data_IF_128001224603
#
_entry.id   IF_128001224603
#
_cell.length_a   1.000
_cell.length_b   1.000
_cell.length_c   1.000
_cell.angle_alpha   90.00
_cell.angle_beta   90.00
_cell.angle_gamma   90.00
#
_symmetry.space_group_name_H-M   'P 1'
#
loop_
_entity.id
_entity.type
_entity.pdbx_description
1 polymer ?
#
# COMPACT_ATOMS: atom_id res chain seq x y z
N UNK A 1 -7.79 -20.26 7.93
CA UNK A 1 -7.56 -21.61 7.27
C UNK A 1 -7.40 -21.43 5.90
N UNK A 2 -6.26 -22.00 5.25
CA UNK A 2 -5.70 -21.92 3.64
C UNK A 2 -6.09 -22.67 3.37
N UNK A 3 -7.50 -22.60 2.88
CA UNK A 3 -7.99 -23.25 1.88
C UNK A 3 -6.72 -23.40 0.76
N UNK A 4 -5.91 -23.93 0.00
CA UNK A 4 -6.17 -24.65 -1.20
C UNK A 4 -6.96 -25.28 -2.13
N UNK A 5 -7.63 -24.84 -2.42
CA UNK A 5 -8.76 -25.62 -3.29
C UNK A 5 -10.27 -24.49 -3.50
N UNK A 6 -10.10 -23.55 -4.29
CA UNK A 6 -11.10 -23.24 -4.68
C UNK A 6 -11.27 -23.45 -6.26
N UNK A 7 -12.50 -24.18 -6.59
CA UNK A 7 -12.70 -24.40 -7.79
C UNK A 7 -12.70 -23.10 -8.67
N UNK A 8 -11.92 -22.96 -9.80
CA UNK A 8 -12.31 -21.93 -10.69
C UNK A 8 -11.59 -20.33 -10.60
N UNK A 9 -10.86 -19.91 -10.88
CA UNK A 9 -10.69 -17.96 -10.73
C UNK A 9 -11.96 -17.37 -11.29
N UNK A 10 -12.79 -16.90 -10.69
CA UNK A 10 -13.85 -16.21 -10.93
C UNK A 10 -13.54 -14.85 -11.26
N UNK A 11 -14.28 -13.86 -12.10
CA UNK A 11 -13.69 -12.55 -12.50
C UNK A 11 -14.03 -11.56 -11.12
N UNK A 12 -15.07 -11.98 -10.00
CA UNK A 12 -15.18 -11.06 -8.59
C UNK A 12 -13.69 -11.86 -7.81
N UNK A 13 -12.82 -12.70 -8.10
CA UNK A 13 -11.77 -12.85 -7.46
C UNK A 13 -10.26 -11.79 -8.03
N UNK A 14 -10.57 -11.71 -9.58
CA UNK A 14 -9.52 -11.03 -9.99
C UNK A 14 -9.59 -9.18 -9.33
N UNK A 15 -10.83 -8.91 -8.92
CA UNK A 15 -10.73 -7.36 -8.59
C UNK A 15 -11.21 -7.61 -7.00
N UNK A 16 -11.24 -6.39 -6.13
CA UNK A 16 -11.47 -6.16 -4.89
C UNK A 16 -12.85 -6.16 -4.36
N UNK A 17 -13.59 -7.10 -4.76
CA UNK A 17 -15.01 -6.69 -4.71
C UNK A 17 -15.53 -7.63 -3.69
N UNK A 18 -14.56 -9.17 -3.22
CA UNK A 18 -14.83 -10.52 -2.57
C UNK A 18 -14.05 -10.52 -1.89
N UNK A 19 -14.43 -10.76 -0.36
CA UNK A 19 -13.53 -11.51 0.89
C UNK A 19 -14.07 -12.24 1.74
N UNK A 20 -13.40 -12.87 2.48
CA UNK A 20 -14.55 -14.31 3.16
C UNK A 20 -15.01 -13.56 4.48
N UNK A 21 -14.27 -12.56 5.12
CA UNK A 21 -14.71 -11.50 5.82
C UNK A 21 -14.11 -10.15 5.84
N UNK A 22 -15.12 -9.49 6.21
CA UNK A 22 -15.17 -7.97 6.62
C UNK A 22 -14.33 -8.13 7.93
N UNK A 23 -14.19 -8.15 8.63
CA UNK A 23 -13.14 -7.96 9.60
C UNK A 23 -11.63 -8.11 9.41
N UNK A 24 -11.25 -8.87 8.14
CA UNK A 24 -9.89 -8.74 8.31
C UNK A 24 -9.31 -7.58 7.57
N UNK A 25 -10.57 -6.21 6.95
CA UNK A 25 -10.19 -5.20 7.04
C UNK A 25 -10.41 -4.13 7.75
N UNK A 26 -10.60 -4.32 9.01
CA UNK A 26 -10.29 -3.49 10.01
C UNK A 26 -10.07 -4.01 11.66
N UNK A 27 -9.39 -5.41 11.52
CA UNK A 27 -9.13 -5.98 12.55
C UNK A 27 -7.74 -5.63 12.26
N UNK A 28 -6.52 -5.96 13.50
CA UNK A 28 -5.30 -6.46 13.71
C UNK A 28 -4.89 -7.82 13.30
N UNK A 29 -3.61 -8.13 13.02
CA UNK A 29 -3.17 -9.70 13.11
C UNK A 29 -3.32 -10.02 14.75
N UNK A 30 -3.16 -9.26 15.40
CA UNK A 30 -1.83 -9.52 16.70
C UNK A 30 -3.29 -9.43 18.16
N UNK A 31 -4.49 -9.26 17.90
CA UNK A 31 -5.39 -9.34 18.84
C UNK A 31 -6.40 -10.15 18.85
N UNK A 32 -6.94 -10.69 20.21
CA UNK A 32 -7.61 -12.14 20.48
C UNK A 32 -8.90 -11.38 20.20
N UNK A 33 -9.80 -10.26 20.19
CA UNK A 33 -10.66 -9.78 20.02
C UNK A 33 -11.37 -9.39 18.85
N UNK A 34 -12.54 -8.90 18.81
CA UNK A 34 -13.61 -8.30 17.03
C UNK A 34 -13.39 -7.28 17.48
N UNK A 35 -12.74 -6.12 18.51
CA UNK A 35 -12.64 -4.72 18.39
C UNK A 35 -12.15 -4.37 17.83
N UNK A 36 -12.78 -3.25 16.99
CA UNK A 36 -12.20 -2.89 16.11
C UNK A 36 -11.03 -1.45 16.32
N UNK A 37 -11.20 -1.17 18.13
CA UNK A 37 -10.28 0.12 18.23
C UNK A 37 -8.40 -0.03 18.15
N UNK A 38 -8.48 -1.00 18.48
CA UNK A 38 -6.48 -1.16 17.97
C UNK A 38 -6.14 -0.96 16.83
N UNK A 39 -7.33 -1.47 15.97
CA UNK A 39 -6.97 -0.48 14.14
C UNK A 39 -7.18 0.34 14.25
N UNK A 40 -8.06 0.92 14.73
CA UNK A 40 -8.24 2.44 14.90
C UNK A 40 -7.38 3.35 15.30
N UNK A 41 -7.00 3.27 16.21
CA UNK A 41 -5.88 3.65 16.90
C UNK A 41 -4.73 3.64 16.54
N UNK A 42 -4.05 2.98 15.53
CA UNK A 42 -2.86 2.76 14.48
C UNK A 42 -3.53 3.20 13.39
N UNK A 43 -4.45 2.79 13.03
CA UNK A 43 -4.93 3.95 11.39
C UNK A 43 -4.96 5.30 11.25
N UNK A 44 -5.22 5.86 12.51
CA UNK A 44 -5.04 7.26 13.39
C UNK A 44 -3.26 7.49 13.23
N UNK A 45 -2.75 6.93 14.01
CA UNK A 45 -1.27 7.30 13.96
C UNK A 45 -0.81 7.43 12.67
N UNK A 46 -1.10 6.38 11.44
CA UNK A 46 -0.41 6.16 10.53
C UNK A 46 -1.14 7.93 9.65
N UNK A 47 -2.25 7.91 9.30
CA UNK A 47 -2.89 8.70 8.38
C UNK A 47 -2.24 9.81 9.18
N UNK A 48 -2.40 10.08 10.40
CA UNK A 48 -1.66 11.49 10.85
C UNK A 48 -0.31 12.10 10.12
N UNK A 49 0.57 10.55 10.34
CA UNK A 49 2.03 10.86 9.72
C UNK A 49 2.32 11.03 7.94
N UNK A 50 1.44 10.45 7.92
CA UNK A 50 1.15 10.24 6.17
C UNK A 50 0.85 11.59 5.60
N UNK A 51 -0.42 12.39 6.43
CA UNK A 51 -0.95 13.67 6.26
C UNK A 51 0.29 14.23 6.31
N UNK A 52 0.78 14.33 7.46
CA UNK A 52 2.63 15.46 7.39
C UNK A 52 3.03 15.36 6.74
N UNK A 53 3.61 14.13 6.02
CA UNK A 53 4.72 14.01 4.83
C UNK A 53 3.94 14.42 3.77
N UNK A 54 2.85 14.09 3.48
CA UNK A 54 2.36 14.22 1.81
C UNK A 54 2.20 16.07 2.31
N UNK A 55 1.66 17.13 2.65
CA UNK A 55 1.71 18.27 3.44
C UNK A 55 3.03 19.01 3.42
N UNK A 56 3.44 18.30 3.83
CA UNK A 56 5.29 19.10 3.94
C UNK A 56 5.85 18.79 2.35
N UNK A 57 5.81 17.40 1.70
CA UNK A 57 6.16 17.18 0.20
C UNK A 57 5.31 18.49 -0.93
N UNK A 58 4.17 18.40 -0.45
CA UNK A 58 3.40 19.64 -1.39
C UNK A 58 4.13 21.66 -1.20
N UNK A 59 4.35 21.51 0.24
CA UNK A 59 4.59 22.41 0.33
C UNK A 59 6.06 22.68 -0.17
N UNK A 60 7.09 22.20 0.52
CA UNK A 60 8.37 22.06 -0.20
C UNK A 60 8.42 22.28 -1.88
N UNK A 61 7.77 21.43 -2.66
CA UNK A 61 7.42 21.26 -3.65
C UNK A 61 6.62 21.85 -4.50
N UNK A 62 6.06 23.44 -4.18
CA UNK A 62 4.77 23.16 -4.48
C UNK A 62 5.27 24.38 -6.26
N UNK A 63 4.67 23.63 -7.13
CA UNK A 63 4.60 23.56 -8.23
C UNK A 63 3.94 22.65 -9.11
N UNK A 64 3.60 22.70 -10.45
CA UNK A 64 3.12 22.01 -11.52
C UNK A 64 3.87 20.69 -11.42
N UNK A 65 5.13 20.45 -11.45
CA UNK A 65 6.56 20.04 -11.43
C UNK A 65 6.25 19.04 -10.38
N UNK A 66 5.13 18.92 -9.20
CA UNK A 66 5.35 18.27 -8.42
C UNK A 66 4.52 16.61 -8.89
N UNK A 67 3.74 17.09 -10.06
CA UNK A 67 3.32 15.95 -10.31
C UNK A 67 3.91 15.00 -11.51
N UNK A 68 4.99 15.34 -11.89
CA UNK A 68 5.85 14.68 -12.54
C UNK A 68 6.77 13.47 -12.04
N UNK A 69 7.05 13.57 -10.63
CA UNK A 69 8.26 12.83 -10.16
C UNK A 69 7.18 11.32 -9.56
N UNK A 70 7.11 9.92 -9.51
CA UNK A 70 6.85 8.89 -9.25
C UNK A 70 7.06 9.09 -7.37
N UNK A 71 8.18 9.19 -7.29
CA UNK A 71 8.11 9.85 -5.30
C UNK A 71 6.78 10.33 -4.97
N UNK A 72 6.44 11.70 -5.53
CA UNK A 72 5.09 12.50 -5.06
C UNK A 72 3.67 11.64 -5.43
N UNK A 73 3.76 10.89 -6.48
CA UNK A 73 2.34 9.75 -6.93
C UNK A 73 2.64 8.70 -5.72
N UNK A 74 4.07 8.42 -5.37
CA UNK A 74 4.17 7.50 -4.06
C UNK A 74 3.11 7.77 -2.70
N UNK A 75 3.90 9.17 -2.57
CA UNK A 75 3.03 9.82 -1.54
C UNK A 75 2.03 10.03 -0.94
N UNK A 76 1.42 10.52 -2.06
CA UNK A 76 -0.54 10.36 -2.41
C UNK A 76 -0.78 9.01 -2.29
N UNK A 77 -0.33 8.25 -3.05
CA UNK A 77 -0.75 6.90 -3.05
C UNK A 77 -0.93 6.50 -1.46
N UNK A 78 0.23 6.67 -0.54
CA UNK A 78 0.24 6.52 1.16
C UNK A 78 -0.43 7.10 1.96
N UNK A 79 -1.17 8.31 1.51
CA UNK A 79 -1.78 9.46 1.90
C UNK A 79 -3.38 8.64 1.64
N UNK A 80 -3.77 8.41 0.59
CA UNK A 80 -5.09 8.01 -0.28
C UNK A 80 -5.41 6.47 0.85
N UNK A 81 -4.55 5.48 0.75
CA UNK A 81 -4.82 4.80 1.85
C UNK A 81 -4.63 4.48 2.70
N UNK A 82 -3.95 5.42 3.40
CA UNK A 82 -3.79 5.43 5.01
C UNK A 82 -5.04 6.25 5.39
N UNK A 83 -5.72 7.22 4.61
CA UNK A 83 -7.40 7.58 5.00
C UNK A 83 -8.51 6.65 4.26
N UNK A 84 -8.38 6.29 3.46
CA UNK A 84 -9.57 4.79 3.48
C UNK A 84 -9.34 3.64 4.54
N UNK A 85 -8.08 3.68 4.83
CA UNK A 85 -7.65 2.58 6.00
C UNK A 85 -8.73 2.84 7.21
N UNK A 86 -8.14 3.82 7.28
CA UNK A 86 -8.72 5.19 8.82
C UNK A 86 -10.44 5.06 8.93
N UNK A 87 -11.02 5.35 7.09
CA UNK A 87 -12.53 5.40 7.29
C UNK A 87 -13.05 4.26 7.18
N UNK A 88 -12.78 2.85 6.97
CA UNK A 88 -12.95 1.54 7.33
C UNK A 88 -13.13 1.22 8.87
N UNK A 89 -12.17 1.99 9.18
CA UNK A 89 -11.88 2.02 10.73
C UNK A 89 -12.71 2.47 11.84
N UNK A 90 -13.33 3.66 11.12
CA UNK A 90 -14.18 4.64 11.64
C UNK A 90 -15.62 3.91 11.41
N UNK A 91 -15.85 3.62 10.22
CA UNK A 91 -17.43 2.72 10.16
C UNK A 91 -16.71 1.88 10.48
N UNK A 92 -16.31 0.81 11.00
CA UNK A 92 -16.52 -0.38 11.76
C UNK A 92 -16.38 -0.21 13.16
N UNK A 93 -16.34 0.97 13.82
CA UNK A 93 -16.32 1.84 14.69
C UNK A 93 -17.89 2.22 15.66
N UNK A 94 -17.70 2.72 14.87
CA UNK A 94 -19.41 3.82 15.02
C UNK A 94 -20.87 3.11 13.99
N UNK A 95 -20.80 2.45 13.59
CA UNK A 95 -21.75 1.81 12.01
C UNK A 95 -21.49 0.55 12.45
N UNK A 96 -22.66 -0.29 12.51
CA UNK A 96 -23.07 -1.18 12.12
C UNK A 96 -22.51 -2.04 10.68
N UNK A 97 -21.74 -2.18 10.42
CA UNK A 97 -20.98 -2.93 9.46
C UNK A 97 -22.66 -3.98 8.66
N UNK A 98 -22.76 -4.10 7.78
CA UNK A 98 -23.62 -4.56 6.78
C UNK A 98 -22.96 -6.16 6.63
N UNK A 99 -23.58 -7.05 6.99
CA UNK A 99 -23.66 -8.61 6.78
C UNK A 99 -23.00 -8.69 5.41
N UNK A 100 -22.10 -9.85 4.80
CA UNK A 100 -21.63 -10.07 4.08
C UNK A 100 -22.45 -11.15 3.44
N UNK A 101 -23.92 -10.68 3.45
CA UNK A 101 -24.56 -12.14 3.09
C UNK A 101 -24.86 -12.45 1.53
N UNK A 102 -24.43 -11.10 0.64
CA UNK A 102 -24.40 -11.36 -0.79
C UNK A 102 -22.87 -11.57 -1.35
N UNK A 103 -21.83 -11.84 -0.13
CA UNK A 103 -20.52 -11.78 -0.85
C UNK A 103 -19.64 -11.06 -1.36
N UNK A 104 -20.07 -9.72 -1.32
CA UNK A 104 -19.33 -8.38 -1.98
C UNK A 104 -19.39 -7.52 -0.56
N UNK A 105 -18.02 -6.79 -0.78
CA UNK A 105 -16.79 -5.66 -0.48
C UNK A 105 -18.27 -4.41 -0.17
N UNK A 106 -18.29 -3.72 0.79
CA UNK A 106 -18.85 -2.03 0.59
C UNK A 106 -17.88 -1.80 -0.14
N UNK A 107 -18.39 -0.34 -1.07
CA UNK A 107 -17.27 0.02 -1.67
C UNK A 107 -16.16 0.66 -1.38
N UNK A 108 -16.15 1.58 0.02
CA UNK A 108 -15.42 2.17 0.64
C UNK A 108 -14.22 0.96 0.78
N UNK A 109 -14.26 -0.35 1.75
CA UNK A 109 -13.67 -1.40 1.90
C UNK A 109 -12.59 -1.68 0.40
N UNK A 110 -13.38 -1.64 -0.71
CA UNK A 110 -12.61 -2.28 -1.57
C UNK A 110 -11.90 -1.03 -2.51
N UNK A 111 -11.85 0.11 -1.99
CA UNK A 111 -11.66 1.10 -2.44
C UNK A 111 -9.91 1.24 -1.53
N UNK A 112 -10.08 0.89 0.00
CA UNK A 112 -9.32 0.40 0.50
C UNK A 112 -8.05 -0.11 0.13
N UNK A 113 -8.96 -1.59 0.09
CA UNK A 113 -8.00 -2.79 -0.75
C UNK A 113 -6.98 -2.29 -1.84
N UNK A 114 -7.74 -1.70 -2.81
CA UNK A 114 -6.96 -1.66 -4.20
C UNK A 114 -5.92 -0.42 -3.78
N UNK A 115 -5.76 0.74 -2.90
CA UNK A 115 -5.06 1.53 -2.52
C UNK A 115 -3.74 0.89 -1.77
N UNK A 116 -4.46 -0.19 -0.65
CA UNK A 116 -3.28 -0.60 -0.32
C UNK A 116 -2.60 -1.53 -0.53
N UNK A 117 -3.23 -2.44 -1.61
CA UNK A 117 -2.41 -2.99 -2.47
C UNK A 117 -0.88 -2.50 -3.62
N UNK A 118 -2.11 -1.10 -3.85
CA UNK A 118 -1.02 -0.63 -4.86
C UNK A 118 -0.16 -0.07 -3.95
N UNK A 119 -0.60 1.06 -2.82
CA UNK A 119 1.07 1.71 -2.23
C UNK A 119 1.76 0.88 -1.39
N UNK A 120 1.66 -0.51 -0.76
CA UNK A 120 2.27 -0.98 -0.45
C UNK A 120 3.70 -1.80 -1.22
N UNK A 121 2.97 -1.86 -2.47
CA UNK A 121 4.07 -2.46 -3.34
C UNK A 121 5.13 -1.06 -3.98
N UNK A 122 4.07 -0.08 -4.55
CA UNK A 122 4.69 1.48 -5.04
C UNK A 122 6.07 1.92 -3.82
N UNK A 123 5.46 2.30 -2.43
CA UNK A 123 6.32 2.64 -2.19
C UNK A 123 7.43 2.27 -1.46
N UNK A 124 7.74 1.04 -1.37
CA UNK A 124 8.72 0.04 -1.32
C UNK A 124 9.70 0.10 -2.23
N UNK A 125 9.11 0.24 -3.61
CA UNK A 125 9.52 -0.08 -4.65
C UNK A 125 10.60 1.74 -5.00
N UNK A 126 9.66 2.74 -4.88
CA UNK A 126 10.25 3.96 -4.58
C UNK A 126 11.22 3.92 -4.09
N UNK A 127 11.19 3.34 -2.58
CA UNK A 127 12.33 3.32 -1.44
C UNK A 127 13.74 2.85 -2.37
N UNK A 128 13.38 1.57 -2.75
CA UNK A 128 14.62 0.52 -3.43
C UNK A 128 14.80 1.57 -4.62
N UNK A 129 14.40 2.14 -5.40
CA UNK A 129 15.25 2.66 -6.25
C UNK A 129 15.51 4.13 -6.43
N UNK A 130 15.34 5.02 -5.16
CA UNK A 130 15.62 6.14 -4.24
C UNK A 130 17.40 5.76 -4.06
N UNK A 131 17.21 4.94 -3.17
CA UNK A 131 18.20 4.43 -2.08
C UNK A 131 19.52 3.35 -3.38
N UNK A 132 18.82 3.35 -3.66
CA UNK A 132 19.90 1.93 -4.86
C UNK A 132 20.36 3.11 -6.29
N UNK A 133 19.43 4.08 -6.71
CA UNK A 133 20.11 4.68 -8.01
C UNK A 133 19.89 5.86 -7.90
N UNK A 134 19.62 6.62 -7.11
CA UNK A 134 19.53 8.54 -7.21
C UNK A 134 20.04 8.92 -5.74
N UNK A 135 20.00 8.55 -4.59
CA UNK A 135 20.46 8.98 -3.50
C UNK A 135 22.35 9.31 -3.37
N UNK A 136 22.15 10.07 -3.26
CA UNK A 136 24.21 10.80 -3.18
C UNK A 136 24.44 11.64 -2.29
N UNK A 137 25.48 10.81 -1.60
CA UNK A 137 25.72 11.74 0.07
C UNK A 137 26.49 13.01 -0.59
N UNK A 138 27.27 13.05 -1.52
CA UNK A 138 27.67 14.27 -1.45
C UNK A 138 27.06 15.32 -1.37
N UNK A 139 25.79 15.59 -2.46
CA UNK A 139 25.03 16.07 -2.79
C UNK A 139 24.14 16.46 -1.25
N UNK A 140 23.75 15.75 -0.60
CA UNK A 140 23.09 15.77 0.78
C UNK A 140 23.55 16.26 1.24
N UNK A 141 24.80 16.62 2.20
CA UNK A 141 25.70 17.24 2.70
C UNK A 141 25.33 19.13 2.57
N UNK A 142 25.26 19.47 1.64
CA UNK A 142 25.13 20.90 1.33
C UNK A 142 23.51 20.90 1.98
N UNK A 143 22.47 20.15 1.72
CA UNK A 143 21.34 21.14 2.22
C UNK A 143 20.58 19.55 2.77
N UNK A 144 21.03 20.03 4.41
CA UNK A 144 20.38 19.50 5.20
C UNK A 144 18.48 19.13 5.15
N UNK A 145 18.32 20.08 5.06
CA UNK A 145 16.42 20.00 4.76
C UNK A 145 15.92 18.85 3.32
N UNK A 146 16.75 19.06 2.75
CA UNK A 146 16.82 17.86 1.48
C UNK A 146 16.94 16.70 2.08
N UNK A 147 17.83 16.02 2.88
CA UNK A 147 17.94 14.80 3.45
C UNK A 147 17.10 14.01 4.13
N UNK A 148 16.10 15.16 5.22
CA UNK A 148 14.89 14.64 5.74
C UNK A 148 13.69 14.79 5.04
N UNK A 149 13.68 15.65 4.17
CA UNK A 149 12.23 15.54 3.04
C UNK A 149 12.26 14.03 2.43
N UNK A 150 13.88 13.54 1.71
CA UNK A 150 13.80 12.73 0.69
C UNK A 150 13.78 11.38 1.91
N UNK A 151 14.19 11.20 3.01
CA UNK A 151 14.09 10.00 4.17
C UNK A 151 12.56 10.38 4.48
N UNK A 152 11.74 11.35 4.60
CA UNK A 152 10.09 11.39 5.19
C UNK A 152 9.51 11.02 3.89
N UNK A 153 9.77 11.00 2.93
CA UNK A 153 9.00 10.61 1.30
C UNK A 153 9.32 9.28 0.91
N UNK A 154 10.17 8.66 1.29
CA UNK A 154 10.75 7.31 0.68
C UNK A 154 10.91 6.66 1.91
N UNK A 155 11.87 6.41 3.01
CA UNK A 155 11.69 5.59 4.12
C UNK A 155 10.69 5.71 5.42
N UNK A 156 9.90 6.87 5.75
CA UNK A 156 9.01 6.66 6.43
C UNK A 156 8.08 6.51 5.69
N UNK A 157 7.66 6.97 4.86
CA UNK A 157 6.74 6.31 3.71
C UNK A 157 6.73 5.11 3.56
N UNK A 158 7.60 4.34 3.19
CA UNK A 158 7.54 3.12 3.76
C UNK A 158 7.62 2.43 4.95
N UNK A 159 7.92 2.79 5.62
CA UNK A 159 7.57 2.46 7.24
C UNK A 159 6.10 2.51 7.53
N UNK A 160 5.26 3.81 6.97
CA UNK A 160 4.04 3.66 7.51
C UNK A 160 3.24 2.46 7.00
N UNK A 161 3.50 2.38 5.35
CA UNK A 161 2.68 0.98 4.20
C UNK A 161 3.60 -0.28 4.91
N UNK A 162 4.63 -0.39 5.40
CA UNK A 162 4.73 -1.63 5.91
C UNK A 162 4.46 -2.09 7.13
N UNK A 163 4.15 -0.46 8.35
CA UNK A 163 3.37 -0.95 9.27
C UNK A 163 1.51 -0.89 9.34
N UNK A 164 1.46 -0.65 8.46
CA UNK A 164 -0.03 -0.91 8.12
C UNK A 164 0.17 -2.73 7.64
N UNK A 165 0.42 -3.19 6.89
CA UNK A 165 1.03 -4.44 6.45
C UNK A 165 0.94 -5.29 7.74
N UNK A 166 1.99 -4.77 8.43
CA UNK A 166 2.33 -5.93 9.48
C UNK A 166 1.37 -6.46 10.47
N UNK A 167 0.71 -5.24 10.66
CA UNK A 167 -0.24 -5.04 11.62
C UNK A 167 -1.76 -5.59 11.59
N UNK A 168 -2.29 -5.17 9.93
CA UNK A 168 -3.34 -5.15 9.57
C UNK A 168 -3.74 -6.71 8.99
N UNK A 169 -5.11 -7.29 9.83
CA UNK A 169 -5.64 -8.48 8.23
C UNK A 169 -5.44 -8.58 7.19
N UNK A 170 -5.28 -7.32 6.80
CA UNK A 170 -5.78 -7.14 5.06
C UNK A 170 -4.96 -8.29 4.07
N UNK A 171 -5.78 -8.54 3.35
CA UNK A 171 -5.20 -10.31 2.19
C UNK A 171 -4.26 -9.04 1.58
N UNK A 172 -3.18 -10.12 1.29
CA UNK A 172 -2.67 -9.94 -0.37
C UNK A 172 -2.46 -10.59 -0.91
N UNK A 173 -3.37 -10.89 -2.02
CA UNK A 173 -3.50 -12.14 -3.22
C UNK A 173 -2.66 -11.82 -4.38
N UNK A 174 -2.18 -13.13 -4.63
CA UNK A 174 -1.16 -13.36 -5.84
C UNK A 174 -1.82 -12.98 -7.13
N UNK A 175 -2.80 -12.85 -7.43
CA UNK A 175 -3.83 -12.61 -8.38
C UNK A 175 -4.36 -10.64 -8.46
N UNK A 176 -3.99 -10.04 -7.59
CA UNK A 176 -4.22 -8.85 -7.21
C UNK A 176 -2.62 -8.27 -8.04
N UNK A 177 -1.49 -8.55 -8.24
CA UNK A 177 -0.56 -8.62 -9.09
C UNK A 177 0.16 -7.07 -10.01
N UNK A 178 -1.29 -7.58 -10.79
CA UNK A 178 -1.06 -6.49 -12.02
C UNK A 178 -1.85 -5.23 -11.22
N UNK A 179 -2.16 -4.83 -10.60
CA UNK A 179 -2.78 -3.57 -9.76
C UNK A 179 -1.28 -2.47 -9.49
N UNK A 180 -0.71 -2.89 -8.93
CA UNK A 180 0.99 -2.20 -8.48
C UNK A 180 1.48 -2.00 -10.46
N UNK A 181 1.26 -3.49 -11.01
CA UNK A 181 2.63 -3.31 -12.28
C UNK A 181 1.55 -2.26 -13.20
N UNK A 182 0.11 -2.17 -13.58
CA UNK A 182 -0.50 -1.46 -13.85
C UNK A 182 0.17 0.24 -13.35
N UNK A 183 0.36 0.66 -12.22
CA UNK A 183 0.73 2.20 -11.94
C UNK A 183 2.02 2.68 -12.39
N UNK A 184 2.92 1.22 -12.30
CA UNK A 184 4.49 1.33 -12.65
C UNK A 184 4.16 1.36 -14.35
N UNK A 185 3.75 0.69 -14.69
CA UNK A 185 3.56 1.02 -16.43
C UNK A 185 2.72 2.32 -17.20
N UNK A 186 1.85 2.74 -16.17
CA UNK A 186 0.95 3.95 -16.24
C UNK A 186 2.29 5.17 -16.26
N UNK A 187 3.21 4.96 -14.86
CA UNK A 187 4.43 5.98 -14.98
C UNK A 187 4.79 6.17 -15.78
N UNK A 188 5.46 5.12 -16.28
CA UNK A 188 6.51 4.65 -17.56
C UNK A 188 5.89 4.82 -18.87
N UNK A 189 4.86 4.87 -18.99
CA UNK A 189 3.95 5.59 -20.01
C UNK A 189 3.74 7.17 -20.07
N UNK A 190 3.78 7.58 -19.23
CA UNK A 190 3.41 9.38 -18.94
C UNK A 190 4.84 10.00 -18.94
N UNK A 191 5.98 9.08 -18.43
CA UNK A 191 7.23 10.10 -18.34
C UNK A 191 8.07 10.20 -19.93
N UNK A 192 7.53 8.66 -21.01
CA UNK A 192 7.73 8.92 -22.17
C UNK A 192 7.70 9.80 -22.47
N UNK A 193 5.84 9.89 -22.62
CA UNK A 193 4.62 11.23 -23.43
C UNK A 193 5.39 12.33 -23.24
N UNK A 194 5.81 12.47 -21.56
CA UNK A 194 5.67 13.51 -21.50
C UNK A 194 7.27 14.37 -21.51
N UNK A 195 7.98 13.30 -22.22
CA UNK A 195 9.50 13.76 -22.41
C UNK A 195 8.98 13.80 -24.57
N UNK A 196 8.15 13.17 -24.97
CA UNK A 196 7.88 13.31 -26.38
C UNK A 196 6.91 14.51 -26.93
N UNK A 197 6.95 15.23 -25.56
CA UNK A 197 5.53 16.86 -25.50
C UNK A 197 6.45 17.20 -25.29
N UNK A 198 7.83 17.73 -24.81
CA UNK A 198 8.73 18.78 -24.77
C UNK A 198 8.72 19.16 -23.29
N UNK A 199 8.37 18.00 -22.34
CA UNK A 199 8.84 18.51 -20.82
C UNK A 199 10.01 18.24 -20.58
N UNK A 200 9.89 19.22 -19.10
CA UNK A 200 10.93 19.33 -18.81
C UNK A 200 10.87 19.36 -17.35
N UNK A 201 12.06 19.12 -16.48
CA UNK A 201 12.34 19.62 -15.75
C UNK A 201 12.00 21.22 -14.55
N UNK A 202 11.85 21.35 -13.24
CA UNK A 202 12.77 22.70 -12.61
C UNK A 202 13.26 23.74 -13.12
N UNK A 203 14.07 23.01 -14.05
CA UNK A 203 15.61 23.85 -14.18
C UNK A 203 15.63 23.59 -15.98
N UNK A 204 15.07 23.15 -16.60
CA UNK A 204 14.96 22.80 -17.92
C UNK A 204 15.58 21.72 -18.78
N UNK A 205 16.24 20.59 -17.85
CA UNK A 205 16.51 19.60 -18.42
C UNK A 205 15.23 19.04 -18.83
N UNK A 206 15.82 18.24 -20.22
CA UNK A 206 14.97 17.34 -20.82
C UNK A 206 14.81 16.06 -19.95
N UNK A 207 14.40 15.65 -19.29
CA UNK A 207 14.33 14.66 -18.29
C UNK A 207 13.44 15.05 -17.12
N UNK A 208 12.55 14.25 -16.60
CA UNK A 208 12.11 14.29 -14.84
C UNK A 208 13.08 13.20 -13.83
N UNK A 209 14.01 12.32 -14.24
CA UNK A 209 14.91 11.59 -13.68
C UNK A 209 16.12 11.06 -14.76
N UNK A 210 17.31 11.47 -14.42
CA UNK A 210 18.36 11.27 -15.41
C UNK A 210 18.71 10.18 -15.98
N UNK A 211 18.22 9.17 -15.02
CA UNK A 211 18.84 7.41 -14.89
C UNK A 211 17.69 7.16 -16.14
N UNK A 212 16.41 8.13 -16.40
CA UNK A 212 15.61 7.72 -17.29
C UNK A 212 15.43 8.75 -18.10
N UNK A 213 16.59 8.89 -18.89
CA UNK A 213 16.43 10.06 -20.29
C UNK A 213 16.10 8.95 -20.70
N UNK A 214 14.48 9.56 -21.80
CA UNK A 214 13.84 9.20 -22.67
C UNK A 214 15.09 9.56 -24.00
N UNK A 215 16.13 10.01 -24.16
CA UNK A 215 16.98 10.27 -25.18
C UNK A 215 17.74 9.26 -25.92
N UNK A 216 18.13 8.70 -24.51
CA UNK A 216 18.80 6.97 -24.23
C UNK A 216 17.58 5.58 -23.99
N UNK A 217 17.04 5.77 -25.34
CA UNK A 217 16.07 5.05 -25.36
C UNK A 217 16.13 3.43 -24.79
N UNK A 218 16.86 2.67 -25.37
CA UNK A 218 17.36 1.45 -25.25
C UNK A 218 17.60 1.24 -23.61
N UNK A 219 18.61 2.17 -22.70
CA UNK A 219 18.89 2.27 -21.40
C UNK A 219 17.79 2.15 -20.54
N UNK A 220 16.75 3.47 -20.78
CA UNK A 220 15.48 3.44 -20.30
C UNK A 220 14.39 2.56 -20.29
N UNK A 221 13.96 1.81 -21.57
CA UNK A 221 13.59 0.62 -21.56
C UNK A 221 13.89 -0.66 -20.84
N UNK A 222 15.37 -0.58 -21.11
CA UNK A 222 15.97 -1.62 -20.18
C UNK A 222 15.91 -1.54 -18.20
N UNK A 223 16.18 0.11 -17.55
CA UNK A 223 15.95 0.39 -16.60
C UNK A 223 14.15 0.29 -16.45
N UNK A 224 13.45 0.26 -17.27
CA UNK A 224 12.00 0.05 -16.66
C UNK A 224 11.66 -1.63 -16.96
N UNK A 225 12.17 -2.31 -17.67
CA UNK A 225 11.70 -3.70 -17.59
C UNK A 225 12.77 -4.23 -16.39
N UNK A 226 13.76 -3.90 -15.89
CA UNK A 226 14.79 -3.92 -14.56
C UNK A 226 13.94 -3.78 -13.59
N UNK A 227 13.22 -2.29 -13.59
CA UNK A 227 12.23 -1.91 -12.58
C UNK A 227 10.88 -2.73 -12.50
N UNK A 228 10.17 -3.28 -13.25
CA UNK A 228 9.17 -4.28 -13.49
C UNK A 228 9.52 -5.29 -13.03
N UNK A 229 10.75 -6.46 -13.42
CA UNK A 229 11.20 -7.41 -12.95
C UNK A 229 11.60 -7.39 -11.31
N UNK A 230 11.64 -6.51 -10.57
CA UNK A 230 12.14 -6.26 -9.38
C UNK A 230 11.13 -5.88 -8.65
N UNK A 231 9.90 -5.53 -8.88
CA UNK A 231 8.36 -5.09 -7.94
C UNK A 231 7.75 -6.65 -8.54
N UNK A 232 7.72 -7.55 -9.68
CA UNK A 232 7.51 -8.88 -9.13
C UNK A 232 7.79 -9.39 -8.47
N UNK A 233 8.93 -9.54 -8.21
CA UNK A 233 10.49 -10.03 -7.28
C UNK A 233 9.74 -9.31 -5.60
N UNK A 234 9.08 -8.08 -5.46
CA UNK A 234 9.12 -7.33 -4.51
C UNK A 234 7.48 -7.87 -4.42
N UNK A 235 6.51 -7.63 -4.96
CA UNK A 235 5.50 -8.65 -4.56
C UNK A 235 5.12 -9.57 -4.08
N UNK A 236 5.76 -10.92 -5.06
CA UNK A 236 5.89 -12.22 -4.11
C UNK A 236 6.79 -12.08 -3.08
N UNK A 237 7.81 -11.54 -2.76
CA UNK A 237 8.31 -11.28 -1.37
C UNK A 237 7.13 -11.21 -0.39
N UNK A 238 6.25 -9.76 -0.78
CA UNK A 238 5.23 -9.44 0.21
C UNK A 238 3.83 -10.07 0.33
N UNK A 239 3.79 -11.11 -0.39
CA UNK A 239 2.62 -12.03 -0.37
C UNK A 239 3.06 -13.42 0.25
N UNK A 240 4.38 -13.57 0.21
CA UNK A 240 4.84 -14.78 0.99
C UNK A 240 5.07 -14.26 2.60
N UNK A 241 5.71 -13.07 2.75
CA UNK A 241 5.32 -12.04 4.23
C UNK A 241 4.34 -12.41 4.83
N UNK A 242 3.08 -12.04 3.86
CA UNK A 242 1.68 -12.28 4.33
C UNK A 242 1.37 -13.48 4.81
N UNK A 243 1.58 -14.48 4.65
CA UNK A 243 1.70 -15.84 4.90
C UNK A 243 1.66 -16.28 6.16
N UNK A 244 3.24 -15.79 5.93
CA UNK A 244 3.92 -15.76 7.67
C UNK A 244 3.15 -14.88 8.72
N UNK A 245 3.08 -14.16 8.15
CA UNK A 245 2.02 -12.72 9.40
C UNK A 245 0.85 -13.59 9.70
N UNK A 246 0.46 -13.97 8.91
CA UNK A 246 -1.21 -14.46 9.02
C UNK A 246 -0.80 -16.37 9.98
N UNK A 247 0.07 -17.24 9.78
CA UNK A 247 1.04 -18.47 10.20
C UNK A 247 0.91 -17.82 11.76
N UNK A 248 1.63 -16.74 11.74
CA UNK A 248 2.53 -16.52 13.16
C UNK A 248 1.36 -15.93 13.60
N UNK A 249 0.34 -15.08 13.45
CA UNK A 249 -0.55 -14.84 14.25
C UNK A 249 -1.34 -15.85 14.59
N UNK A 250 -1.69 -16.54 13.92
CA UNK A 250 -2.71 -17.77 14.18
C UNK A 250 -2.14 -18.69 15.47
N UNK A 251 -0.68 -19.00 15.46
CA UNK A 251 0.07 -19.75 15.90
C UNK A 251 0.42 -19.10 17.30
N UNK A 252 0.50 -17.93 17.67
CA UNK A 252 0.67 -16.96 18.74
C UNK A 252 -0.65 -16.97 19.35
N UNK A 253 -1.85 -16.17 18.57
CA UNK A 253 -3.05 -15.43 19.47
C UNK A 253 -3.91 -17.06 19.43
N UNK A 254 -4.13 -17.93 18.75
CA UNK A 254 -4.79 -18.68 18.69
C UNK A 254 -4.13 -20.49 19.61
N UNK A 255 -3.61 -20.59 20.07
CA UNK A 255 -2.38 -21.23 21.27
C UNK A 255 -3.05 -20.79 22.13
N UNK A 256 -2.61 -19.79 22.62
CA UNK A 256 -3.55 -19.13 24.14
C UNK A 256 -4.70 -18.76 24.33
N UNK A 257 -5.70 -18.80 22.95
CA UNK A 257 -6.59 -19.19 23.33
C UNK A 257 -7.97 -20.31 23.42
N UNK A 258 -6.92 -21.14 23.25
CA UNK A 258 -7.52 -22.86 23.82
C UNK A 258 -7.15 -23.19 24.95
N UNK A 259 -6.51 -21.79 26.05
CA UNK A 259 -6.02 -22.46 27.38
C UNK A 259 -7.47 -21.62 27.99
N UNK A 260 -8.32 -21.00 27.59
CA UNK A 260 -9.93 -19.96 28.04
C UNK A 260 -10.60 -21.11 27.79
N UNK A 261 -11.83 -21.14 28.21
CA UNK A 261 -13.03 -22.21 27.99
C UNK A 261 -13.46 -21.64 26.91
N UNK A 262 -14.70 -22.18 26.02
CA UNK A 262 -14.91 -22.15 25.29
C UNK A 262 -16.02 -20.45 25.44
N UNK A 263 -16.48 -19.58 24.87
CA UNK A 263 -17.01 -18.51 25.20
C UNK A 263 -18.46 -19.31 24.48
N UNK A 264 -19.29 -19.16 24.84
CA UNK A 264 -20.90 -19.55 24.08
C UNK A 264 -20.71 -18.92 22.69
N UNK A 265 -20.91 -19.13 21.66
CA UNK A 265 -21.19 -18.96 20.47
C UNK A 265 -22.25 -17.52 20.59
N UNK A 266 -22.60 -16.45 20.34
CA UNK A 266 -23.27 -15.17 20.32
C UNK A 266 -24.82 -15.72 20.04
N UNK A 267 -26.02 -15.70 21.34
CA UNK A 267 -27.29 -16.37 21.31
C UNK A 267 -27.79 -15.71 19.99
N UNK A 268 -28.02 -16.25 19.46
CA UNK A 268 -29.25 -15.77 18.45
C UNK A 268 -30.62 -15.86 19.26
N UNK A 269 -30.99 -14.51 19.33
CA UNK A 269 -32.28 -13.70 20.05
C UNK A 269 -33.08 -13.75 18.66
N UNK A 270 -33.73 -14.64 18.31
CA UNK A 270 -34.24 -14.33 17.37
C UNK A 270 -35.54 -15.47 16.99
N UNK A 271 -35.93 -16.24 18.19
CA UNK A 271 -37.22 -17.20 17.67
C UNK A 271 -38.24 -16.95 19.02
N UNK A 272 -38.78 -16.26 18.84
CA UNK A 272 -40.61 -16.23 18.72
C UNK A 272 -41.52 -15.70 18.19
#
# INVERSE_FOLDING_TARGET
MVKYSRKGLSLSDLWVLSNEKLSDFYLTSWQKGESPIPMLAMRFMLAAAAAGIFAWSVYSGASPYWFIFLTNWGVLLVFLMTLSGLSVSLVATFKNLPDISEGNLPWYVSTYWLTYNIALIISLMITGLYWILLYNPEQDEELVNSFWLDLSTHGFNSCIVFSEFLLSRTPLRFVHIYQPIAIGLWYSIFSGIYYAAGGTDSVGNPFIYEILDWRQTNRSLALVAAALAALIVLYAVMWGLTICRDKISVAIIRTTSLDLPFTPPDRISGAV
#
